data_IF_581835076662
#
_entry.id   IF_581835076662
#
_cell.length_a   1.000
_cell.length_b   1.000
_cell.length_c   1.000
_cell.angle_alpha   90.00
_cell.angle_beta   90.00
_cell.angle_gamma   90.00
#
_symmetry.space_group_name_H-M   'P 1'
#
loop_
_entity.id
_entity.type
_entity.pdbx_description
1 polymer ?
#
# COMPACT_ATOMS: atom_id res chain seq x y z
N UNK A 1 21.41 -18.19 -8.11
CA UNK A 1 20.53 -16.69 -7.44
C UNK A 1 20.84 -15.79 -8.05
N UNK A 2 19.64 -15.02 -9.29
CA UNK A 2 20.24 -14.02 -10.31
C UNK A 2 19.40 -12.73 -9.34
N UNK A 3 20.61 -11.38 -9.26
CA UNK A 3 19.20 -10.26 -8.93
C UNK A 3 19.31 -10.02 -9.90
N UNK A 4 18.17 -8.87 -10.04
CA UNK A 4 17.81 -7.95 -10.98
C UNK A 4 18.05 -6.56 -10.36
N UNK A 5 19.33 -5.62 -11.04
CA UNK A 5 19.36 -4.52 -10.44
C UNK A 5 18.45 -3.13 -11.57
N UNK A 6 17.77 -2.29 -11.37
CA UNK A 6 16.78 -1.73 -12.45
C UNK A 6 17.10 -0.20 -12.08
N UNK A 7 18.32 -0.03 -11.80
CA UNK A 7 18.57 1.50 -11.61
C UNK A 7 18.75 2.53 -12.45
N UNK A 8 19.11 1.82 -13.42
CA UNK A 8 19.73 2.41 -14.47
C UNK A 8 18.50 2.46 -15.26
N UNK A 9 17.75 2.46 -15.28
CA UNK A 9 16.39 2.14 -16.06
C UNK A 9 15.29 3.18 -15.90
N UNK A 10 15.13 4.32 -16.29
CA UNK A 10 14.55 5.69 -15.94
C UNK A 10 12.78 5.53 -15.89
N UNK A 11 13.01 4.50 -16.72
CA UNK A 11 11.33 4.24 -16.61
C UNK A 11 10.48 2.69 -15.97
N UNK A 12 11.65 2.56 -14.96
CA UNK A 12 11.30 1.49 -13.91
C UNK A 12 9.76 2.03 -13.25
N UNK A 13 8.90 0.88 -13.14
CA UNK A 13 8.15 0.73 -12.28
C UNK A 13 7.90 -0.26 -10.95
N UNK A 14 8.20 0.04 -10.02
CA UNK A 14 7.68 -1.38 -8.97
C UNK A 14 6.74 -1.55 -8.92
N UNK A 15 6.10 -3.17 -8.81
CA UNK A 15 4.98 -3.65 -8.10
C UNK A 15 5.39 -4.55 -6.99
N UNK A 16 4.70 -4.64 -5.72
CA UNK A 16 4.72 -5.70 -5.22
C UNK A 16 3.25 -5.93 -4.79
N UNK A 17 2.95 -7.07 -4.93
CA UNK A 17 1.46 -7.18 -4.58
C UNK A 17 1.29 -7.32 -2.70
N UNK A 18 0.19 -6.76 -2.30
CA UNK A 18 -0.01 -7.08 -0.81
C UNK A 18 -0.37 -8.50 -0.69
N UNK A 19 -0.43 -9.14 0.36
CA UNK A 19 -0.60 -10.47 0.68
C UNK A 19 -0.81 -10.30 2.17
N UNK A 20 -1.32 -11.92 2.28
CA UNK A 20 -1.74 -12.27 3.99
C UNK A 20 -0.92 -13.12 4.24
N UNK A 21 0.16 -13.20 5.36
CA UNK A 21 0.96 -13.67 5.97
C UNK A 21 0.24 -15.02 6.54
N UNK A 22 0.94 -16.09 7.63
CA UNK A 22 0.30 -17.35 7.72
C UNK A 22 -0.92 -17.00 9.17
N UNK A 23 -0.06 -16.15 9.99
CA UNK A 23 -1.04 -15.62 10.98
C UNK A 23 -2.06 -15.21 10.59
N UNK A 24 -2.85 -14.24 9.27
CA UNK A 24 -3.59 -13.96 9.22
C UNK A 24 -3.62 -11.96 8.75
N UNK A 25 -2.09 -11.91 9.12
CA UNK A 25 -1.48 -10.25 9.03
C UNK A 25 -1.61 -10.02 7.85
N UNK A 26 -1.99 -8.79 7.48
CA UNK A 26 -2.21 -8.71 6.20
C UNK A 26 -0.99 -7.89 5.59
N UNK A 27 0.36 -7.97 5.20
CA UNK A 27 1.52 -7.39 4.62
C UNK A 27 1.14 -6.49 3.40
N UNK A 28 1.53 -5.06 3.47
CA UNK A 28 1.72 -3.95 2.65
C UNK A 28 2.02 -4.56 1.12
N UNK A 29 1.59 -4.11 -0.12
CA UNK A 29 1.99 -3.84 -1.27
C UNK A 29 2.48 -2.60 -1.17
N UNK A 30 3.67 -2.61 -2.95
CA UNK A 30 3.94 -1.20 -2.78
C UNK A 30 3.25 -1.14 -4.50
N UNK A 31 3.52 0.51 -4.34
CA UNK A 31 3.80 1.05 -6.45
C UNK A 31 3.95 1.55 -6.26
N UNK A 32 5.76 1.78 -6.80
CA UNK A 32 6.27 3.10 -6.77
C UNK A 32 7.00 3.33 -8.17
N UNK A 33 8.36 4.29 -8.40
CA UNK A 33 9.13 4.79 -9.87
C UNK A 33 10.26 5.00 -8.99
N UNK A 34 11.41 4.59 -9.58
CA UNK A 34 12.89 4.54 -9.36
C UNK A 34 13.34 6.32 -9.94
N UNK A 35 12.64 6.34 -10.50
CA UNK A 35 13.11 7.76 -10.96
C UNK A 35 11.44 8.66 -11.20
N UNK A 36 12.29 10.22 -11.37
CA UNK A 36 11.07 10.78 -11.23
C UNK A 36 10.99 11.53 -12.81
N UNK A 37 10.62 10.97 -13.92
CA UNK A 37 10.56 11.06 -14.92
C UNK A 37 9.04 11.11 -15.67
N UNK A 38 8.64 12.17 -16.60
CA UNK A 38 7.07 12.51 -16.60
C UNK A 38 6.30 11.12 -17.12
N UNK A 39 7.35 10.13 -17.81
CA UNK A 39 6.73 8.98 -18.35
C UNK A 39 6.34 8.19 -16.55
N UNK A 40 7.21 8.42 -15.76
CA UNK A 40 7.14 7.63 -14.77
C UNK A 40 6.18 8.30 -13.94
N UNK A 41 6.13 9.31 -13.30
CA UNK A 41 5.13 10.12 -13.02
C UNK A 41 3.90 9.79 -13.39
N UNK A 42 3.12 10.02 -14.64
CA UNK A 42 1.77 9.99 -15.28
C UNK A 42 1.51 8.47 -15.24
N UNK A 43 2.48 7.26 -14.99
CA UNK A 43 1.63 6.36 -14.46
C UNK A 43 1.19 6.08 -13.10
N UNK A 44 2.09 6.75 -12.19
CA UNK A 44 1.44 6.63 -10.90
C UNK A 44 0.28 7.77 -10.83
N UNK A 45 -0.17 8.69 -11.55
CA UNK A 45 -1.39 9.35 -11.84
C UNK A 45 -2.75 8.11 -11.50
N UNK A 46 -1.89 8.04 -13.26
CA UNK A 46 -3.22 7.01 -13.83
C UNK A 46 -3.47 6.05 -12.27
N UNK A 47 -2.65 5.50 -11.96
CA UNK A 47 -2.79 4.34 -10.57
C UNK A 47 -3.67 5.03 -9.19
N UNK A 48 -3.07 6.05 -9.31
CA UNK A 48 -3.74 6.63 -8.04
C UNK A 48 -5.45 7.24 -8.27
N UNK A 49 -5.63 7.06 -9.46
CA UNK A 49 -6.80 7.79 -10.34
C UNK A 49 -7.81 6.64 -10.20
N UNK A 50 -7.19 5.39 -10.83
CA UNK A 50 -7.95 3.48 -10.38
C UNK A 50 -8.12 3.94 -9.17
N UNK A 51 -6.87 3.77 -8.31
CA UNK A 51 -7.40 3.34 -7.01
C UNK A 51 -8.53 4.28 -6.15
N UNK A 52 -8.66 5.42 -6.95
CA UNK A 52 -9.96 6.34 -6.22
C UNK A 52 -11.10 6.27 -6.99
N UNK A 53 -11.18 5.66 -8.23
CA UNK A 53 -12.68 4.96 -8.75
C UNK A 53 -12.76 3.53 -8.27
N UNK A 54 -11.74 3.10 -7.65
CA UNK A 54 -12.64 1.70 -6.62
C UNK A 54 -12.49 1.40 -5.68
N UNK A 55 -13.00 3.31 -5.28
CA UNK A 55 -12.84 3.55 -3.66
C UNK A 55 -12.36 2.76 -2.60
N UNK A 56 -11.27 2.92 -3.04
CA UNK A 56 -10.24 2.80 -1.60
C UNK A 56 -10.10 4.12 -0.79
N UNK A 57 -9.73 3.69 0.56
CA UNK A 57 -10.12 4.59 1.26
C UNK A 57 -8.63 4.83 1.86
N UNK A 58 -8.34 6.41 2.13
CA UNK A 58 -6.91 6.49 2.19
C UNK A 58 -6.77 6.39 3.75
N UNK A 59 -5.57 5.95 4.19
CA UNK A 59 -5.96 6.14 5.75
C UNK A 59 -3.47 6.43 5.62
N UNK A 60 -3.86 7.46 6.32
CA UNK A 60 -1.69 8.36 6.56
C UNK A 60 -1.83 8.00 5.02
N UNK A 61 -0.88 7.49 4.50
CA UNK A 61 -0.09 7.14 3.48
C UNK A 61 -0.43 6.41 2.45
N UNK A 62 -0.71 5.30 3.32
CA UNK A 62 -2.01 3.91 2.32
C UNK A 62 -3.38 4.26 1.97
N UNK A 63 -3.10 3.58 0.54
CA UNK A 63 -4.61 3.42 -0.04
C UNK A 63 -4.87 1.92 0.41
N UNK A 64 -6.30 1.91 1.14
CA UNK A 64 -6.47 0.63 1.74
C UNK A 64 -8.29 0.16 0.72
N UNK A 65 -8.39 -0.88 0.14
CA UNK A 65 -9.12 -1.02 -0.56
C UNK A 65 -10.54 -1.98 0.50
N UNK A 66 -11.34 -2.60 0.44
CA UNK A 66 -12.57 -2.95 0.75
C UNK A 66 -12.07 -4.12 1.46
N UNK A 67 -11.87 -4.92 1.28
CA UNK A 67 -11.47 -6.11 2.01
C UNK A 67 -10.20 -6.20 3.39
N UNK A 68 -9.49 -5.39 2.61
CA UNK A 68 -8.97 -4.94 3.93
C UNK A 68 -9.27 -4.17 5.22
N UNK A 69 -10.10 -2.99 4.22
CA UNK A 69 -10.96 -2.44 5.45
C UNK A 69 -11.55 -3.34 6.58
N UNK A 70 -12.30 -4.02 5.70
CA UNK A 70 -13.40 -5.07 6.66
C UNK A 70 -11.99 -5.94 7.71
N UNK A 71 -10.93 -6.42 7.21
CA UNK A 71 -9.91 -7.07 8.33
C UNK A 71 -9.87 -6.07 9.62
N UNK A 72 -9.43 -4.93 9.07
CA UNK A 72 -8.74 -3.61 9.91
C UNK A 72 -10.21 -3.48 11.29
N UNK A 73 -11.32 -3.47 10.36
CA UNK A 73 -12.44 -3.05 11.39
C UNK A 73 -12.95 -4.11 11.98
N UNK A 74 -12.14 -5.73 11.61
CA UNK A 74 -12.49 -6.99 12.40
C UNK A 74 -11.76 -6.85 13.69
N UNK A 75 -10.55 -5.73 13.61
CA UNK A 75 -9.64 -5.93 15.03
C UNK A 75 -8.53 -6.91 14.08
N UNK A 76 -7.97 -7.13 12.91
CA UNK A 76 -7.12 -8.25 12.35
C UNK A 76 -5.96 -7.20 12.33
N UNK A 77 -4.71 -7.35 12.10
CA UNK A 77 -3.52 -6.52 11.99
C UNK A 77 -3.07 -6.43 10.40
N UNK A 78 -3.08 -5.16 10.26
CA UNK A 78 -2.60 -4.90 8.37
C UNK A 78 -1.27 -4.11 9.16
N UNK A 79 -0.64 -4.41 9.08
CA UNK A 79 1.29 -3.75 9.49
C UNK A 79 1.43 -3.00 7.87
N UNK A 80 2.43 -1.97 8.01
CA UNK A 80 3.03 -1.25 7.10
C UNK A 80 4.79 -1.60 7.03
N UNK A 81 4.70 -2.17 7.14
CA UNK A 81 6.22 -3.17 6.99
C UNK A 81 6.64 -4.34 6.89
N UNK A 82 6.48 -5.43 8.03
CA UNK A 82 6.89 -6.63 8.11
C UNK A 82 5.69 -7.19 9.35
N UNK A 83 6.12 -8.53 9.37
CA UNK A 83 5.00 -9.42 10.07
C UNK A 83 6.05 -9.50 11.82
N UNK A 84 7.03 -9.02 11.59
CA UNK A 84 7.78 -9.18 13.38
C UNK A 84 7.66 -8.07 13.33
N UNK A 85 6.81 -6.68 12.97
CA UNK A 85 7.09 -5.65 13.47
C UNK A 85 6.24 -5.55 14.82
N UNK A 86 6.54 -4.17 15.52
CA UNK A 86 5.63 -3.83 16.70
C UNK A 86 4.51 -3.50 16.15
N UNK A 87 3.36 -3.55 17.04
CA UNK A 87 2.16 -3.15 16.28
C UNK A 87 1.53 -1.43 16.48
N UNK A 88 2.56 -0.80 16.62
CA UNK A 88 2.95 0.91 16.52
C UNK A 88 3.33 0.77 15.08
N UNK A 89 3.15 -0.04 14.29
CA UNK A 89 3.41 0.02 12.82
C UNK A 89 2.51 -0.54 11.70
N UNK A 90 1.41 -0.81 12.73
CA UNK A 90 0.18 -1.30 12.51
C UNK A 90 -0.79 -0.15 11.65
N UNK A 91 -1.84 -0.05 10.75
CA UNK A 91 -2.37 0.56 10.62
C UNK A 91 -3.66 0.81 11.45
N UNK A 92 -4.04 2.01 11.71
CA UNK A 92 -5.29 2.49 12.96
C UNK A 92 -6.46 2.68 11.59
N UNK A 93 -7.74 2.67 12.47
CA UNK A 93 -8.79 3.02 11.63
C UNK A 93 -8.82 4.92 11.45
N UNK A 94 -9.06 5.60 11.15
CA UNK A 94 -8.90 6.70 10.95
C UNK A 94 -10.04 7.45 12.29
N UNK A 95 -9.44 8.16 13.22
CA UNK A 95 -10.46 8.81 14.17
C UNK A 95 -11.48 9.00 13.30
N UNK A 96 -12.74 8.65 13.75
CA UNK A 96 -13.98 9.04 13.04
C UNK A 96 -14.02 10.68 13.24
N UNK A 97 -14.08 11.27 12.04
CA UNK A 97 -14.07 12.70 12.60
C UNK A 97 -15.35 13.30 13.25
N UNK A 98 -15.29 13.35 14.70
CA UNK A 98 -16.05 13.59 15.80
C UNK A 98 -17.15 14.15 14.90
N UNK A 99 -18.25 13.30 15.26
CA UNK A 99 -19.65 13.87 15.23
C UNK A 99 -19.75 15.04 15.36
N UNK A 100 -19.80 15.95 14.15
CA UNK A 100 -20.16 17.92 15.06
C UNK A 100 -21.37 18.21 13.78
#
# INVERSE_FOLDING_TARGET
>A
HWTLDNSDNEESVILTMAGIWEDETLLPGLMDTLHQTPVAQQLMKWFLTALKKESFTKIESWWVGKEAMEMLRAGKRLTTTAVQSPPEFDLKLPEEANAR
#
